data_IF_148058420655
#
_entry.id   IF_148058420655
#
_cell.length_a   1.000
_cell.length_b   1.000
_cell.length_c   1.000
_cell.angle_alpha   90.00
_cell.angle_beta   90.00
_cell.angle_gamma   90.00
#
_symmetry.space_group_name_H-M   'P 1'
#
loop_
_entity.id
_entity.type
_entity.pdbx_description
1 polymer ?
#
# COMPACT_ATOMS: atom_id res chain seq x y z
N UNK A 1 44.82 -4.50 -0.80
CA UNK A 1 45.72 -4.01 -2.08
C UNK A 1 44.74 -4.71 -3.16
N UNK A 2 44.98 -3.94 -4.12
CA UNK A 2 44.41 -4.53 -5.58
C UNK A 2 43.07 -4.75 -6.21
N UNK A 3 42.78 -4.21 -6.85
CA UNK A 3 42.82 -3.45 -8.29
C UNK A 3 41.57 -2.56 -8.50
N UNK A 4 41.98 -1.31 -8.89
CA UNK A 4 41.04 -0.47 -9.65
C UNK A 4 41.08 -0.84 -11.47
N UNK A 5 40.59 -0.33 -12.00
CA UNK A 5 40.55 -0.23 -13.29
C UNK A 5 39.19 -1.38 -14.27
N UNK A 6 38.18 -1.05 -14.82
CA UNK A 6 37.96 -0.46 -16.08
C UNK A 6 37.13 0.37 -16.54
N UNK A 7 37.33 1.76 -17.04
CA UNK A 7 36.33 2.84 -17.23
C UNK A 7 35.94 2.57 -18.90
N UNK A 8 34.85 1.95 -19.56
CA UNK A 8 34.77 1.75 -20.43
C UNK A 8 33.21 2.26 -21.24
N UNK A 9 33.48 3.67 -21.59
CA UNK A 9 32.46 4.67 -22.51
C UNK A 9 32.31 3.84 -23.92
N UNK A 10 30.78 3.51 -24.16
CA UNK A 10 30.77 3.06 -25.53
C UNK A 10 29.63 4.41 -25.81
N UNK A 11 29.91 5.28 -26.34
CA UNK A 11 28.98 5.96 -26.63
C UNK A 11 29.00 5.61 -28.75
N UNK A 12 27.98 4.65 -28.63
CA UNK A 12 27.04 4.60 -29.50
C UNK A 12 26.27 5.97 -30.12
N UNK A 13 26.90 6.53 -31.58
CA UNK A 13 26.62 7.01 -31.99
C UNK A 13 25.93 6.64 -33.34
N UNK A 14 24.60 6.56 -32.87
CA UNK A 14 23.54 5.95 -34.31
C UNK A 14 22.94 6.96 -34.77
N UNK A 15 23.52 7.55 -35.82
CA UNK A 15 22.74 8.43 -37.15
C UNK A 15 22.35 7.57 -38.14
N UNK A 16 21.28 7.78 -37.81
CA UNK A 16 19.94 7.19 -38.57
C UNK A 16 19.52 8.67 -39.35
N UNK A 17 19.45 8.82 -40.24
CA UNK A 17 19.13 9.46 -41.65
C UNK A 17 17.53 9.96 -40.99
N UNK A 18 17.31 11.18 -40.98
CA UNK A 18 16.07 11.84 -40.88
C UNK A 18 15.79 12.35 -42.19
N UNK A 19 15.01 10.98 -42.71
CA UNK A 19 14.41 11.67 -43.91
C UNK A 19 12.96 11.95 -43.83
N UNK A 20 13.40 13.70 -44.82
CA UNK A 20 12.40 14.29 -44.75
C UNK A 20 11.27 14.02 -45.67
N UNK A 21 10.28 13.61 -44.79
CA UNK A 21 8.97 13.35 -45.65
C UNK A 21 8.24 14.68 -45.21
N UNK A 22 8.36 15.43 -46.66
CA UNK A 22 7.41 16.66 -46.52
C UNK A 22 6.34 16.43 -46.78
N UNK A 23 5.34 15.64 -45.55
CA UNK A 23 4.00 16.05 -45.75
C UNK A 23 3.70 16.99 -45.42
N UNK A 24 3.41 17.92 -46.73
CA UNK A 24 2.72 18.79 -46.78
C UNK A 24 0.78 17.93 -46.73
N UNK A 25 0.43 17.92 -45.46
CA UNK A 25 -0.66 17.60 -45.33
C UNK A 25 -1.67 18.69 -45.18
N UNK A 26 -3.17 18.77 -45.63
CA UNK A 26 -3.78 20.42 -45.42
C UNK A 26 -3.52 20.45 -43.94
N UNK A 27 -3.48 21.77 -43.67
CA UNK A 27 -3.69 22.70 -42.72
C UNK A 27 -5.11 22.17 -41.93
N UNK A 28 -4.47 21.23 -40.90
CA UNK A 28 -5.91 21.06 -40.07
C UNK A 28 -6.15 22.51 -39.44
N UNK A 29 -7.64 22.65 -39.85
CA UNK A 29 -8.33 24.11 -39.55
C UNK A 29 -8.33 24.19 -38.79
N UNK A 30 -7.50 25.33 -38.65
CA UNK A 30 -7.79 25.96 -36.89
C UNK A 30 -9.24 26.10 -36.02
N UNK A 31 -9.94 26.22 -36.28
CA UNK A 31 -11.84 25.97 -35.82
C UNK A 31 -11.84 24.98 -35.19
N UNK A 32 -10.98 25.22 -33.68
CA UNK A 32 -11.88 24.33 -32.50
C UNK A 32 -12.82 24.79 -32.37
N UNK A 33 -13.90 24.77 -32.96
CA UNK A 33 -15.42 25.42 -32.81
C UNK A 33 -15.34 25.36 -31.18
N UNK A 34 -15.60 26.30 -30.57
CA UNK A 34 -15.93 26.49 -28.97
C UNK A 34 -16.71 25.59 -28.61
N UNK A 35 -16.33 24.42 -27.85
CA UNK A 35 -17.31 23.64 -27.46
C UNK A 35 -18.61 23.95 -26.27
N UNK A 36 -19.78 23.30 -27.12
CA UNK A 36 -21.05 24.13 -26.45
C UNK A 36 -20.66 23.76 -25.11
N UNK A 37 -20.98 24.42 -24.27
CA UNK A 37 -20.46 24.45 -22.57
C UNK A 37 -21.52 23.53 -22.46
N UNK A 38 -23.15 23.04 -22.63
CA UNK A 38 -23.96 22.05 -22.31
C UNK A 38 -22.78 20.61 -22.47
N UNK A 39 -21.90 20.55 -23.80
CA UNK A 39 -21.25 19.53 -23.82
C UNK A 39 -20.12 19.02 -23.04
N UNK A 40 -19.26 20.59 -22.38
CA UNK A 40 -18.25 20.25 -21.75
C UNK A 40 -18.37 19.53 -20.31
N UNK A 41 -20.05 20.19 -19.78
CA UNK A 41 -20.40 20.54 -18.62
C UNK A 41 -20.94 18.69 -18.16
N UNK A 42 -21.41 18.41 -19.92
CA UNK A 42 -22.04 16.85 -19.80
C UNK A 42 -20.29 15.71 -19.32
N UNK A 43 -19.25 16.14 -20.34
CA UNK A 43 -17.96 15.69 -20.42
C UNK A 43 -17.33 15.89 -19.16
N UNK A 44 -17.57 16.67 -18.57
CA UNK A 44 -16.73 16.67 -16.42
C UNK A 44 -17.53 16.01 -15.81
N UNK A 45 -18.79 15.65 -15.89
CA UNK A 45 -19.77 14.65 -15.03
C UNK A 45 -19.35 13.70 -15.07
N UNK A 46 -19.32 13.08 -16.70
CA UNK A 46 -18.95 11.30 -17.00
C UNK A 46 -17.29 10.98 -16.71
N UNK A 47 -16.46 12.43 -16.34
CA UNK A 47 -15.04 11.71 -16.27
C UNK A 47 -15.36 11.96 -14.37
N UNK A 48 -15.75 12.57 -13.35
CA UNK A 48 -16.17 12.37 -12.46
C UNK A 48 -16.25 11.04 -11.97
N UNK A 49 -17.51 10.79 -12.72
CA UNK A 49 -18.52 9.77 -11.95
C UNK A 49 -17.68 8.04 -12.30
N UNK A 50 -16.91 8.67 -13.38
CA UNK A 50 -15.73 7.64 -14.25
C UNK A 50 -14.39 7.65 -12.88
N UNK A 51 -13.92 8.77 -12.35
CA UNK A 51 -12.95 8.69 -11.27
C UNK A 51 -13.55 8.52 -9.50
N UNK A 52 -15.12 8.52 -9.49
CA UNK A 52 -15.44 8.06 -8.46
C UNK A 52 -15.79 6.48 -8.27
N UNK A 53 -16.41 6.21 -9.46
CA UNK A 53 -16.33 4.35 -9.39
C UNK A 53 -15.20 3.81 -9.41
N UNK A 54 -14.09 4.26 -9.74
CA UNK A 54 -12.11 3.53 -9.87
C UNK A 54 -12.38 3.64 -8.28
N UNK A 55 -12.96 4.61 -7.44
CA UNK A 55 -11.87 4.79 -6.34
C UNK A 55 -12.85 4.11 -5.18
N UNK A 56 -14.56 3.95 -5.44
CA UNK A 56 -15.27 2.77 -4.95
C UNK A 56 -14.80 1.08 -5.16
N UNK A 57 -14.03 1.07 -6.31
CA UNK A 57 -14.14 -0.04 -6.50
C UNK A 57 -12.76 -0.73 -5.56
N UNK A 58 -11.88 0.65 -5.62
CA UNK A 58 -10.58 0.17 -5.09
C UNK A 58 -10.79 0.00 -2.91
N UNK A 59 -11.70 0.98 -2.89
CA UNK A 59 -12.01 0.86 -1.61
C UNK A 59 -12.79 -0.32 -0.86
N UNK A 60 -13.78 -0.95 -2.08
CA UNK A 60 -14.09 -2.22 -1.62
C UNK A 60 -13.29 -3.31 -1.55
N UNK A 61 -12.05 -3.41 -2.66
CA UNK A 61 -10.68 -4.05 -2.80
C UNK A 61 -9.96 -3.81 -2.22
N UNK A 62 -9.93 -3.13 -0.81
CA UNK A 62 -9.21 -2.63 0.00
C UNK A 62 -9.71 -2.95 1.60
N UNK A 63 -10.84 -3.03 1.60
CA UNK A 63 -11.76 -3.73 2.68
C UNK A 63 -11.83 -5.03 2.87
N UNK A 64 -12.20 -5.61 1.62
CA UNK A 64 -11.58 -6.93 1.15
C UNK A 64 -10.04 -7.15 2.01
N UNK A 65 -9.12 -6.74 1.35
CA UNK A 65 -8.11 -6.88 2.18
C UNK A 65 -7.57 -7.14 3.43
N UNK A 66 -8.10 -5.31 4.12
CA UNK A 66 -8.48 -5.46 5.38
C UNK A 66 -9.08 -7.05 6.07
N UNK A 67 -10.58 -7.34 5.58
CA UNK A 67 -11.16 -8.29 6.64
C UNK A 67 -9.97 -9.64 6.39
N UNK A 68 -9.63 -10.12 5.11
CA UNK A 68 -8.29 -11.42 5.23
C UNK A 68 -7.09 -11.08 5.90
N UNK A 69 -6.94 -10.08 5.55
CA UNK A 69 -5.55 -9.47 7.04
C UNK A 69 -6.10 -9.67 8.41
N UNK A 70 -7.16 -9.18 9.21
CA UNK A 70 -8.00 -9.17 10.65
C UNK A 70 -8.12 -10.79 10.76
N UNK A 71 -8.83 -11.92 9.74
CA UNK A 71 -9.08 -12.93 9.72
C UNK A 71 -7.44 -13.33 10.18
N UNK A 72 -6.42 -13.44 9.32
CA UNK A 72 -5.29 -14.12 9.84
C UNK A 72 -4.72 -13.70 10.87
N UNK A 73 -4.67 -12.32 11.33
CA UNK A 73 -3.99 -11.97 12.61
C UNK A 73 -4.56 -12.74 13.78
N UNK A 74 -6.10 -12.52 13.96
CA UNK A 74 -6.97 -13.05 14.96
C UNK A 74 -6.90 -14.37 15.02
N UNK A 75 -6.54 -15.20 13.39
CA UNK A 75 -5.88 -16.69 13.92
C UNK A 75 -4.36 -16.86 14.70
N UNK A 76 -3.68 -15.82 14.53
CA UNK A 76 -2.31 -16.23 14.65
C UNK A 76 -2.92 -15.85 16.06
N UNK A 77 -2.79 -14.83 16.50
CA UNK A 77 -3.41 -14.40 18.28
C UNK A 77 -3.48 -15.66 19.03
N UNK A 78 -4.83 -16.10 18.45
CA UNK A 78 -5.54 -17.37 19.46
C UNK A 78 -4.77 -18.42 19.01
N UNK A 79 -3.72 -18.55 18.37
CA UNK A 79 -2.69 -20.13 18.17
C UNK A 79 -1.62 -19.68 19.31
N UNK A 80 -1.06 -18.25 19.38
CA UNK A 80 0.13 -18.26 20.38
C UNK A 80 -0.09 -18.14 21.57
N UNK A 81 -1.14 -17.35 22.13
CA UNK A 81 -1.97 -17.40 23.65
C UNK A 81 -2.54 -18.65 23.98
N UNK A 82 -3.27 -20.19 23.11
CA UNK A 82 -3.22 -21.18 23.41
C UNK A 82 -2.08 -22.02 23.48
N UNK A 83 -1.10 -21.46 22.59
CA UNK A 83 0.35 -22.41 22.57
C UNK A 83 1.34 -21.84 24.15
N UNK A 84 1.45 -20.44 24.37
CA UNK A 84 1.86 -20.24 25.51
C UNK A 84 1.24 -20.80 26.87
N UNK A 85 -0.15 -20.66 26.90
CA UNK A 85 -1.09 -21.50 27.78
C UNK A 85 -0.63 -22.74 27.86
N UNK A 86 -0.75 -23.98 27.25
CA UNK A 86 -0.05 -25.34 27.05
C UNK A 86 1.40 -25.12 27.90
N UNK A 87 2.38 -24.24 27.09
CA UNK A 87 3.18 -24.37 27.20
C UNK A 87 3.90 -23.84 29.02
N UNK A 88 3.13 -23.01 29.45
CA UNK A 88 3.09 -22.62 30.65
C UNK A 88 2.64 -23.30 31.78
N UNK A 89 1.24 -24.42 31.44
CA UNK A 89 1.06 -25.39 31.86
C UNK A 89 1.53 -27.14 32.10
N UNK A 90 2.81 -26.71 31.39
CA UNK A 90 3.61 -27.63 31.23
C UNK A 90 5.18 -27.40 32.27
N UNK A 91 5.12 -26.23 32.74
CA UNK A 91 6.38 -25.50 33.93
C UNK A 91 7.43 -24.95 32.82
N UNK A 92 6.82 -24.55 31.55
CA UNK A 92 7.84 -23.88 30.86
C UNK A 92 7.50 -22.53 31.42
N UNK A 93 9.18 -21.62 30.77
CA UNK A 93 9.06 -19.98 31.09
C UNK A 93 8.15 -19.61 29.43
N UNK A 94 7.70 -18.97 29.94
CA UNK A 94 6.56 -18.10 28.39
C UNK A 94 6.49 -16.78 28.82
N UNK A 95 7.48 -16.28 29.59
CA UNK A 95 7.16 -14.55 29.69
C UNK A 95 7.27 -13.69 28.67
N UNK A 96 8.83 -14.16 27.67
CA UNK A 96 9.13 -13.34 26.77
C UNK A 96 8.14 -13.73 25.69
N UNK A 97 7.66 -14.67 25.38
CA UNK A 97 6.28 -15.23 24.62
C UNK A 97 5.10 -14.36 24.78
N UNK A 98 4.59 -14.31 25.84
CA UNK A 98 3.45 -13.28 26.66
C UNK A 98 3.69 -12.45 26.32
N UNK A 99 4.65 -11.23 26.21
CA UNK A 99 5.11 -10.08 26.24
C UNK A 99 5.15 -9.55 24.97
N UNK A 100 5.77 -10.53 23.91
CA UNK A 100 5.49 -10.19 22.16
C UNK A 100 4.60 -10.88 21.76
N UNK A 101 3.36 -11.54 22.40
CA UNK A 101 2.11 -11.75 21.85
C UNK A 101 1.65 -10.07 22.48
N UNK A 102 1.56 -9.74 23.45
CA UNK A 102 1.02 -8.36 23.60
C UNK A 102 1.41 -7.07 22.40
N UNK A 103 2.77 -7.19 22.24
CA UNK A 103 3.75 -6.32 20.96
C UNK A 103 3.02 -6.57 20.04
N UNK A 104 2.86 -7.83 19.74
CA UNK A 104 1.65 -8.04 18.11
C UNK A 104 0.76 -7.68 18.31
N UNK A 105 -0.20 -7.56 19.29
CA UNK A 105 -1.63 -6.93 19.43
C UNK A 105 -1.62 -5.51 19.11
N UNK A 106 -0.42 -5.01 19.71
CA UNK A 106 0.28 -3.53 19.50
C UNK A 106 -0.11 -3.35 17.80
N UNK A 107 0.58 -4.11 17.51
CA UNK A 107 1.18 -3.98 16.06
C UNK A 107 -0.44 -3.64 15.10
N UNK A 108 -0.94 -4.80 15.60
CA UNK A 108 -2.07 -5.06 14.55
C UNK A 108 -3.50 -4.13 14.72
N UNK A 109 -3.65 -3.38 16.25
CA UNK A 109 -4.51 -1.71 16.66
C UNK A 109 -3.53 -0.88 15.55
N UNK A 110 -2.27 -0.60 15.41
CA UNK A 110 -2.01 0.07 14.79
C UNK A 110 -2.53 -0.24 13.28
N UNK A 111 -2.13 -1.20 12.72
CA UNK A 111 -3.14 -1.73 11.03
C UNK A 111 -4.37 -1.53 11.32
N UNK A 112 -5.39 -1.14 12.34
CA UNK A 112 -6.39 -1.03 12.00
C UNK A 112 -6.90 0.52 12.27
N UNK A 113 -5.84 1.35 12.67
CA UNK A 113 -5.78 2.43 13.05
C UNK A 113 -5.45 3.17 11.42
N UNK A 114 -4.38 2.36 10.76
CA UNK A 114 -3.96 3.56 9.91
C UNK A 114 -5.04 3.02 8.53
N UNK A 115 -5.15 1.49 8.67
CA UNK A 115 -6.56 1.41 7.81
C UNK A 115 -7.63 2.49 7.37
N UNK A 116 -8.11 2.58 8.61
CA UNK A 116 -9.00 3.86 8.77
C UNK A 116 -8.90 5.00 8.71
N UNK A 117 -7.71 5.13 8.69
CA UNK A 117 -7.59 6.85 8.11
C UNK A 117 -7.17 6.62 6.92
N UNK A 118 -6.27 5.44 6.62
CA UNK A 118 -6.50 5.61 4.57
C UNK A 118 -8.05 5.58 3.82
N UNK A 119 -8.89 4.77 4.77
CA UNK A 119 -10.22 4.61 4.59
C UNK A 119 -11.09 5.72 4.04
N UNK A 120 -10.69 6.52 5.58
CA UNK A 120 -11.47 7.74 5.39
C UNK A 120 -10.83 8.34 4.22
N UNK A 121 -9.52 8.60 4.17
CA UNK A 121 -8.78 9.61 3.42
C UNK A 121 -9.19 9.08 1.12
N UNK A 122 -9.36 7.64 1.30
CA UNK A 122 -10.37 7.64 0.02
C UNK A 122 -11.73 8.06 -0.10
N UNK A 123 -12.35 8.10 0.87
CA UNK A 123 -13.81 8.89 0.80
C UNK A 123 -13.69 10.53 0.40
N UNK A 124 -12.91 11.14 1.14
CA UNK A 124 -12.53 12.51 1.18
C UNK A 124 -12.05 12.55 -0.50
N UNK A 125 -10.62 11.84 -1.05
CA UNK A 125 -10.67 11.87 -2.53
C UNK A 125 -11.57 11.78 -3.40
N UNK A 126 -13.14 10.94 -2.68
CA UNK A 126 -13.69 10.56 -4.15
C UNK A 126 -14.45 11.96 -4.06
N UNK A 127 -14.92 12.70 -3.22
CA UNK A 127 -15.47 13.91 -3.11
C UNK A 127 -14.73 14.98 -4.60
N UNK A 128 -13.63 14.99 -3.69
CA UNK A 128 -12.33 16.04 -4.14
C UNK A 128 -12.46 15.60 -5.76
N UNK A 129 -12.39 15.02 -6.60
CA UNK A 129 -12.39 14.44 -8.01
C UNK A 129 -13.66 15.61 -8.66
N UNK A 130 -14.76 15.49 -8.12
CA UNK A 130 -16.14 15.58 -8.86
C UNK A 130 -16.15 17.65 -8.99
N UNK A 131 -15.69 18.08 -7.79
CA UNK A 131 -15.98 19.43 -7.24
C UNK A 131 -14.68 20.39 -7.63
N UNK A 132 -15.10 21.68 -7.82
CA UNK A 132 -14.27 22.94 -8.59
C UNK A 132 -12.89 22.66 -7.76
N UNK A 133 -12.12 21.87 -7.65
CA UNK A 133 -10.99 22.20 -6.89
C UNK A 133 -10.14 22.01 -8.10
N UNK A 134 -8.75 23.17 -8.22
CA UNK A 134 -7.63 22.71 -8.81
C UNK A 134 -7.18 21.38 -9.46
N UNK A 135 -6.40 21.47 -10.51
CA UNK A 135 -5.59 20.32 -10.16
C UNK A 135 -4.31 19.52 -9.81
N UNK A 136 -3.74 21.18 -8.72
CA UNK A 136 -3.34 20.91 -7.68
C UNK A 136 -3.63 19.90 -6.45
N UNK A 137 -4.60 20.43 -6.04
CA UNK A 137 -5.39 20.39 -4.90
C UNK A 137 -5.83 18.61 -4.97
N UNK A 138 -6.80 18.37 -6.31
CA UNK A 138 -6.33 16.91 -6.74
C UNK A 138 -5.40 15.76 -6.60
N UNK A 139 -4.00 16.61 -7.24
CA UNK A 139 -3.25 16.08 -7.21
C UNK A 139 -2.57 15.23 -5.33
N UNK A 140 -2.30 16.52 -4.79
CA UNK A 140 -2.35 16.25 -3.10
C UNK A 140 -2.90 15.71 -2.31
N UNK A 141 -4.37 15.34 -2.54
CA UNK A 141 -5.14 14.59 -1.85
C UNK A 141 -5.05 12.84 -2.60
N UNK A 142 -5.18 13.06 -3.60
CA UNK A 142 -4.70 11.42 -3.95
C UNK A 142 -3.06 10.92 -3.30
N UNK A 143 -1.87 12.27 -3.45
CA UNK A 143 -1.15 12.12 -2.70
C UNK A 143 -1.37 11.12 -1.64
N UNK A 144 -2.01 12.09 -0.59
CA UNK A 144 -1.86 12.16 0.83
C UNK A 144 -2.44 10.52 1.00
N UNK A 145 -4.02 10.35 -0.21
CA UNK A 145 -4.26 8.64 0.62
C UNK A 145 -3.37 7.45 -0.13
N UNK A 146 -2.49 8.18 -1.20
CA UNK A 146 -1.51 6.65 -1.82
C UNK A 146 -0.30 6.60 -0.17
N UNK A 147 -0.05 7.73 0.48
CA UNK A 147 1.24 7.88 1.28
C UNK A 147 0.40 6.96 2.43
N UNK A 148 -0.95 6.99 2.88
CA UNK A 148 -1.71 6.02 3.67
C UNK A 148 -1.54 4.91 3.78
N UNK A 149 -1.83 4.53 2.45
CA UNK A 149 -2.34 2.84 1.96
C UNK A 149 -0.80 2.15 2.44
N UNK A 150 0.27 3.27 1.72
CA UNK A 150 1.66 3.06 1.82
C UNK A 150 2.04 2.05 3.60
N UNK A 151 1.26 3.01 4.56
CA UNK A 151 1.72 2.83 5.67
C UNK A 151 1.09 1.60 6.09
N UNK A 152 -0.06 1.68 5.53
CA UNK A 152 -1.31 0.12 6.23
C UNK A 152 -0.46 -1.15 5.69
N UNK A 153 0.14 -0.94 4.58
CA UNK A 153 1.28 -1.85 3.56
C UNK A 153 2.17 -2.42 4.92
N UNK A 154 3.02 -1.38 5.24
CA UNK A 154 4.11 -1.24 5.88
C UNK A 154 3.95 -2.23 7.17
N UNK A 155 2.81 -1.74 8.11
CA UNK A 155 2.02 -2.14 9.15
C UNK A 155 2.07 -3.91 8.67
N UNK A 156 1.46 -4.41 7.45
CA UNK A 156 1.48 -5.43 7.43
C UNK A 156 2.89 -6.31 7.50
N UNK A 157 3.92 -5.75 6.97
CA UNK A 157 5.09 -6.17 6.50
C UNK A 157 5.36 -6.35 7.85
N UNK A 158 5.56 -5.47 8.57
CA UNK A 158 5.84 -5.16 10.40
C UNK A 158 5.61 -6.64 10.65
N UNK A 159 4.15 -7.17 11.34
CA UNK A 159 3.39 -7.82 11.92
C UNK A 159 4.22 -8.93 11.32
N UNK A 160 4.80 -9.43 9.97
CA UNK A 160 4.74 -10.34 9.78
C UNK A 160 6.36 -10.71 9.92
N UNK A 161 7.20 -9.67 9.95
CA UNK A 161 8.40 -9.70 10.50
C UNK A 161 8.58 -9.87 11.79
N UNK A 162 8.19 -9.40 12.47
CA UNK A 162 7.78 -9.57 14.02
C UNK A 162 7.42 -10.46 14.69
N UNK A 163 6.62 -11.50 14.07
CA UNK A 163 6.37 -12.82 14.17
C UNK A 163 7.52 -13.96 13.65
N UNK A 164 7.97 -13.32 12.44
CA UNK A 164 9.23 -14.38 12.18
C UNK A 164 10.26 -14.41 12.27
N UNK A 165 10.74 -13.06 13.12
CA UNK A 165 12.25 -12.61 13.42
C UNK A 165 12.30 -12.70 15.31
N UNK A 166 10.83 -12.56 15.92
CA UNK A 166 10.95 -11.92 17.47
C UNK A 166 10.02 -13.44 17.74
N UNK A 167 9.06 -13.68 17.66
CA UNK A 167 7.84 -14.73 18.05
C UNK A 167 8.46 -16.07 18.28
N UNK A 168 8.70 -16.09 16.94
CA UNK A 168 9.43 -17.55 16.45
C UNK A 168 11.10 -17.86 17.09
N UNK A 169 11.75 -16.75 17.51
CA UNK A 169 12.83 -17.52 18.43
C UNK A 169 12.40 -17.95 19.52
N UNK A 170 11.74 -16.88 19.66
CA UNK A 170 10.94 -17.06 22.00
C UNK A 170 10.49 -18.59 21.97
N UNK A 171 9.70 -18.91 20.86
CA UNK A 171 9.37 -20.33 20.74
C UNK A 171 10.06 -21.05 20.76
N UNK A 172 11.35 -21.07 20.26
CA UNK A 172 12.39 -21.80 19.51
C UNK A 172 13.28 -21.70 21.05
N UNK A 173 13.11 -21.00 22.04
CA UNK A 173 13.83 -20.71 22.95
C UNK A 173 13.49 -21.43 24.10
N UNK A 174 12.11 -21.24 24.24
CA UNK A 174 11.27 -22.68 24.81
C UNK A 174 11.33 -23.76 24.70
N UNK A 175 11.47 -24.67 23.45
CA UNK A 175 11.69 -26.11 23.15
C UNK A 175 12.93 -26.32 23.99
N UNK A 176 13.99 -25.10 24.41
CA UNK A 176 15.39 -25.51 25.14
C UNK A 176 15.36 -25.74 26.24
N UNK A 177 14.38 -25.14 26.78
CA UNK A 177 14.67 -25.12 28.31
C UNK A 177 13.78 -26.57 29.01
N UNK A 178 14.37 -26.35 30.39
CA UNK A 178 14.24 -27.88 30.83
C UNK A 178 12.68 -27.39 31.43
N UNK A 179 11.76 -28.04 31.52
CA UNK A 179 10.93 -27.71 32.39
C UNK A 179 10.63 -28.16 33.65
N UNK A 180 9.81 -26.80 34.80
CA UNK A 180 10.00 -26.82 35.73
C UNK A 180 8.87 -27.92 36.44
N UNK A 181 8.90 -29.42 36.33
CA UNK A 181 8.20 -30.05 37.35
C UNK A 181 8.05 -30.06 38.68
#
# INVERSE_FOLDING_TARGET
MRKKIIMGAAAIVFFLAVAEISLAGPLIDPQINKLNPAVMETMKKIICEKRQGKIEERKAKFEERKTKHMEAYNNLQNRLEKLSDKLSAKGYDTTELDEDIAVLEEKINQFETDFAAAYEKMKEAKNYMCENHTSVENKNEIKATRDLIKKVRQDSVEIRNYYKNTIRLDIWAIKKQTPSQ
#
